data_IF_618438879893
#
_entry.id   IF_618438879893
#
_cell.length_a   1.000
_cell.length_b   1.000
_cell.length_c   1.000
_cell.angle_alpha   90.00
_cell.angle_beta   90.00
_cell.angle_gamma   90.00
#
_symmetry.space_group_name_H-M   'P 1'
#
loop_
_entity.id
_entity.type
_entity.pdbx_description
1 polymer ?
#
# COMPACT_ATOMS: atom_id res chain seq x y z
N UNK A 1 28.37 11.82 0.12
CA UNK A 1 27.56 11.35 1.04
C UNK A 1 25.98 10.94 1.23
N UNK A 2 25.58 10.28 2.08
CA UNK A 2 24.20 9.47 1.72
C UNK A 2 23.07 10.45 2.02
N UNK A 3 22.12 9.94 0.85
CA UNK A 3 21.04 10.69 1.53
C UNK A 3 20.10 9.87 2.40
N UNK A 4 19.69 10.45 3.18
CA UNK A 4 18.88 10.15 3.89
C UNK A 4 17.16 9.04 3.09
N UNK A 5 16.98 8.03 3.71
CA UNK A 5 16.29 7.41 3.08
C UNK A 5 14.92 7.62 3.35
N UNK A 6 13.88 7.62 2.01
CA UNK A 6 12.73 7.78 2.57
C UNK A 6 11.69 6.80 3.46
N UNK A 7 10.88 7.04 3.99
CA UNK A 7 10.29 6.61 4.87
C UNK A 7 8.68 6.82 4.85
N UNK A 8 8.25 5.31 4.68
CA UNK A 8 6.53 5.18 4.15
C UNK A 8 5.96 4.15 5.27
N UNK A 9 4.70 4.70 5.68
CA UNK A 9 3.66 4.17 6.18
C UNK A 9 2.50 4.21 5.53
N UNK A 10 1.55 2.83 5.14
CA UNK A 10 0.90 2.49 4.67
C UNK A 10 -0.16 1.89 5.23
N UNK A 11 -1.49 2.10 4.82
CA UNK A 11 -2.91 1.39 5.79
C UNK A 11 -3.89 1.23 4.66
N UNK A 12 -4.92 0.38 5.21
CA UNK A 12 -6.20 0.00 4.31
C UNK A 12 -7.42 -0.90 4.94
N UNK A 13 -8.04 -0.46 4.62
CA UNK A 13 -8.96 -0.70 5.66
C UNK A 13 -10.44 -0.96 4.56
N UNK A 14 -11.57 -1.49 5.60
CA UNK A 14 -12.98 -1.97 4.77
C UNK A 14 -13.73 -1.88 6.23
N UNK A 15 -14.68 -1.30 5.83
CA UNK A 15 -15.97 -1.63 6.75
C UNK A 15 -16.96 -2.69 5.98
N UNK A 16 -16.81 -4.06 6.20
CA UNK A 16 -17.60 -5.08 5.74
C UNK A 16 -16.51 -5.32 4.48
N UNK A 17 -16.62 -6.66 4.20
CA UNK A 17 -15.88 -7.03 2.90
C UNK A 17 -16.39 -7.56 1.95
N UNK A 18 -16.90 -7.69 1.10
CA UNK A 18 -16.67 -5.77 0.48
C UNK A 18 -17.25 -4.79 1.13
N UNK A 19 -17.46 -3.72 1.30
CA UNK A 19 -17.77 -2.42 1.81
C UNK A 19 -16.91 -0.89 1.90
N UNK A 20 -17.48 -0.08 2.26
CA UNK A 20 -16.78 0.98 1.72
C UNK A 20 -15.16 1.04 2.74
N UNK A 21 -14.37 1.39 1.98
CA UNK A 21 -12.83 1.02 2.27
C UNK A 21 -12.23 2.47 2.05
N UNK A 22 -11.14 2.49 2.73
CA UNK A 22 -9.77 3.36 2.95
C UNK A 22 -8.83 3.14 3.08
N UNK A 23 -8.00 4.22 2.19
CA UNK A 23 -6.67 3.47 2.07
C UNK A 23 -5.91 5.05 2.23
N UNK A 24 -4.13 5.12 3.22
CA UNK A 24 -3.51 6.37 3.75
C UNK A 24 -2.17 5.68 3.46
N UNK A 25 -1.10 6.73 3.14
CA UNK A 25 0.24 6.70 3.10
C UNK A 25 0.65 7.94 3.94
N UNK A 26 1.62 7.56 5.04
CA UNK A 26 2.69 8.96 4.77
C UNK A 26 4.05 8.95 4.62
N UNK A 27 4.67 9.70 3.94
CA UNK A 27 5.26 9.35 3.08
C UNK A 27 6.68 10.94 3.93
N UNK A 28 7.68 10.86 3.74
CA UNK A 28 8.67 11.14 4.88
C UNK A 28 9.87 11.23 4.36
N UNK A 29 10.47 12.55 3.46
CA UNK A 29 11.63 12.30 2.79
C UNK A 29 12.73 13.11 3.22
N UNK A 30 12.45 13.31 4.56
CA UNK A 30 13.95 13.96 5.68
C UNK A 30 13.64 15.24 5.70
N UNK A 31 12.68 15.97 4.78
CA UNK A 31 13.01 17.32 4.78
C UNK A 31 10.77 17.57 5.05
N UNK A 32 10.46 17.51 3.68
CA UNK A 32 8.76 17.17 3.89
C UNK A 32 8.30 15.68 4.50
N UNK A 33 6.95 16.18 4.79
CA UNK A 33 6.19 15.04 5.60
C UNK A 33 4.96 15.00 4.41
N UNK A 34 4.50 14.33 3.59
CA UNK A 34 3.50 14.23 2.93
C UNK A 34 2.48 12.94 3.35
N UNK A 35 1.32 13.69 3.17
CA UNK A 35 -0.04 12.66 3.65
C UNK A 35 -1.43 12.76 2.36
N UNK A 36 -1.73 11.66 2.13
CA UNK A 36 -2.40 10.99 1.54
C UNK A 36 -3.49 10.49 1.36
N UNK A 37 -4.94 10.14 1.50
CA UNK A 37 -5.52 9.34 1.75
C UNK A 37 -6.39 9.27 0.40
N UNK A 38 -7.26 8.32 0.83
CA UNK A 38 -8.69 8.42 -0.05
C UNK A 38 -9.55 6.92 0.16
N UNK A 39 -10.95 6.63 -0.95
CA UNK A 39 -11.64 5.93 0.28
C UNK A 39 -12.34 5.58 -1.85
N UNK A 40 -13.14 4.40 -1.27
CA UNK A 40 -13.79 3.73 -2.31
C UNK A 40 -15.30 3.59 -1.67
N UNK A 41 -16.82 3.22 -2.45
CA UNK A 41 -17.89 3.24 -1.82
C UNK A 41 -18.02 1.43 -1.50
N UNK A 42 -17.41 0.77 -2.22
CA UNK A 42 -17.28 -0.59 -2.44
C UNK A 42 -16.16 -1.15 -2.70
N UNK A 43 -15.65 -1.81 -1.66
CA UNK A 43 -14.23 -2.84 -2.29
C UNK A 43 -13.56 -3.17 -0.92
N UNK A 44 -12.63 -4.01 -0.88
CA UNK A 44 -11.97 -5.52 0.09
C UNK A 44 -10.91 -4.32 0.93
N UNK A 45 -10.91 -5.17 2.00
CA UNK A 45 -9.65 -4.54 2.81
C UNK A 45 -8.34 -4.91 2.36
N UNK A 46 -7.89 -5.64 1.21
CA UNK A 46 -7.22 -5.99 0.57
C UNK A 46 -6.49 -5.60 -0.24
N UNK A 47 -7.50 -4.74 -1.54
CA UNK A 47 -7.65 -3.72 -1.93
C UNK A 47 -7.37 -2.93 -1.35
N UNK A 48 -7.21 -2.03 -0.48
CA UNK A 48 -7.36 -0.67 0.36
C UNK A 48 -6.06 -0.81 0.89
N UNK A 49 -5.31 -2.43 1.03
CA UNK A 49 -3.85 -2.19 1.37
C UNK A 49 -3.03 -2.06 0.14
N UNK A 50 -3.52 -2.80 -0.73
CA UNK A 50 -2.60 -2.84 -2.37
C UNK A 50 -2.37 -1.10 -2.72
N UNK A 51 -3.94 -0.44 -2.46
CA UNK A 51 -3.98 0.71 -3.06
C UNK A 51 -2.88 1.80 -2.25
N UNK A 52 -2.67 1.35 -1.12
CA UNK A 52 -2.18 2.17 -0.43
C UNK A 52 -0.51 2.25 -0.58
N UNK A 53 -0.50 1.17 -0.82
CA UNK A 53 1.48 0.60 -1.11
C UNK A 53 1.50 1.70 -2.87
N UNK A 54 0.79 0.62 -3.59
CA UNK A 54 0.94 1.70 -4.86
C UNK A 54 0.87 3.06 -5.19
N UNK A 55 0.06 3.43 -4.35
CA UNK A 55 -0.43 5.18 -4.31
C UNK A 55 1.12 6.19 -3.88
N UNK A 56 1.26 5.14 -2.33
CA UNK A 56 3.03 5.66 -2.01
C UNK A 56 3.99 5.53 -3.37
N UNK A 57 3.85 4.16 -3.80
CA UNK A 57 5.43 4.13 -4.67
C UNK A 57 5.31 4.78 -6.13
N UNK A 58 3.93 5.44 -6.58
CA UNK A 58 3.71 6.27 -7.73
C UNK A 58 4.62 7.49 -7.19
N UNK A 59 3.48 8.39 -6.06
CA UNK A 59 4.49 9.39 -5.37
C UNK A 59 6.15 9.48 -5.48
N UNK A 60 6.62 8.35 -5.40
CA UNK A 60 7.83 8.82 -4.88
C UNK A 60 8.28 9.21 -6.59
N UNK A 61 8.14 7.70 -7.52
CA UNK A 61 8.39 7.99 -8.60
C UNK A 61 8.09 9.40 -9.52
N UNK A 62 7.02 9.82 -8.80
CA UNK A 62 6.16 11.03 -9.86
C UNK A 62 6.85 12.18 -8.81
N UNK A 63 7.37 12.32 -8.10
CA UNK A 63 7.40 13.74 -6.96
C UNK A 63 8.96 13.61 -6.54
N UNK A 64 9.94 12.47 -6.61
CA UNK A 64 10.88 12.14 -6.06
C UNK A 64 11.93 11.19 -7.08
N UNK A 65 11.45 11.53 -8.47
CA UNK A 65 12.23 10.74 -9.36
C UNK A 65 13.36 11.05 -9.71
N UNK A 66 14.18 11.93 -9.17
CA UNK A 66 15.69 12.61 -9.24
C UNK A 66 16.28 11.77 -8.42
N UNK A 67 15.77 11.10 -7.11
CA UNK A 67 16.42 10.63 -5.93
C UNK A 67 16.74 8.95 -5.97
N UNK A 68 18.00 8.77 -6.00
CA UNK A 68 18.39 7.49 -5.93
C UNK A 68 18.25 6.64 -4.19
N UNK A 69 17.25 7.42 -3.39
CA UNK A 69 17.33 7.09 -2.58
C UNK A 69 17.04 5.51 -1.91
N UNK A 70 17.10 4.76 -1.21
CA UNK A 70 16.47 3.69 -0.33
C UNK A 70 15.14 4.28 0.18
N UNK A 71 13.95 3.31 -0.08
CA UNK A 71 12.85 3.35 0.43
C UNK A 71 12.53 2.77 1.88
N UNK A 72 12.43 3.08 3.01
CA UNK A 72 12.01 2.01 4.16
C UNK A 72 10.38 1.93 3.96
N UNK A 73 9.78 0.75 3.26
CA UNK A 73 8.24 0.95 3.05
C UNK A 73 7.75 0.15 4.70
N UNK A 74 6.86 0.19 5.35
CA UNK A 74 6.41 -0.32 6.65
C UNK A 74 4.87 -0.74 6.21
N UNK A 75 4.27 -1.68 6.34
CA UNK A 75 2.78 -2.07 6.40
C UNK A 75 2.63 -3.37 7.31
N UNK A 76 1.81 -3.48 8.04
CA UNK A 76 1.13 -4.06 8.44
C UNK A 76 0.18 -5.25 8.11
N UNK A 77 0.07 -4.98 7.05
CA UNK A 77 -0.80 -5.97 5.89
C UNK A 77 0.29 -7.25 5.94
N UNK A 78 -0.64 -8.28 5.66
CA UNK A 78 0.39 -9.57 5.82
C UNK A 78 -0.13 -10.21 4.58
N UNK A 79 -1.02 -9.76 4.07
CA UNK A 79 -1.50 -10.27 2.43
C UNK A 79 -0.82 -8.83 1.63
N UNK A 80 -0.06 -8.30 1.86
CA UNK A 80 0.70 -7.39 0.75
C UNK A 80 2.26 -7.87 1.27
N UNK A 81 2.31 -8.77 2.17
CA UNK A 81 4.00 -9.32 2.40
C UNK A 81 4.44 -10.56 2.16
N UNK A 82 2.99 -11.24 2.21
CA UNK A 82 2.81 -12.69 1.71
C UNK A 82 2.84 -12.44 -0.22
N UNK A 83 2.16 -11.46 -1.02
CA UNK A 83 2.28 -11.52 -2.17
C UNK A 83 3.66 -10.93 -2.40
N UNK A 84 4.52 -10.41 -2.16
CA UNK A 84 5.73 -9.46 -2.39
C UNK A 84 6.49 -10.41 -2.26
N UNK A 85 6.40 -11.06 -0.87
CA UNK A 85 7.56 -12.18 -0.65
C UNK A 85 7.44 -13.64 -1.23
N UNK A 86 6.32 -14.11 -1.64
CA UNK A 86 6.59 -15.41 -2.58
C UNK A 86 5.60 -15.53 -3.52
N UNK A 87 4.19 -14.68 -3.40
CA UNK A 87 3.08 -15.44 -4.99
C UNK A 87 3.49 -14.51 -5.66
N UNK A 88 4.12 -13.84 -5.79
CA UNK A 88 4.23 -12.97 -7.39
C UNK A 88 5.41 -13.55 -8.29
N UNK A 89 5.77 -14.25 -7.36
CA UNK A 89 7.03 -14.89 -8.55
C UNK A 89 6.26 -15.97 -8.57
N UNK A 90 5.20 -17.04 -8.18
CA UNK A 90 4.61 -18.17 -8.58
C UNK A 90 3.90 -17.75 -10.13
N UNK A 91 3.05 -16.46 -9.66
CA UNK A 91 2.08 -15.74 -10.47
C UNK A 91 2.80 -15.46 -11.85
N UNK A 92 4.27 -14.71 -12.00
CA UNK A 92 4.30 -14.20 -13.02
C UNK A 92 4.76 -15.91 -13.77
N UNK A 93 5.62 -16.61 -12.66
CA UNK A 93 5.96 -17.94 -13.70
C UNK A 93 4.77 -18.88 -14.07
N UNK A 94 3.53 -18.27 -13.79
CA UNK A 94 1.99 -19.46 -14.09
C UNK A 94 1.56 -18.34 -15.15
N UNK A 95 1.62 -17.27 -15.97
CA UNK A 95 0.86 -16.74 -16.48
C UNK A 95 -0.06 -15.78 -15.60
N UNK A 96 0.49 -15.47 -13.90
CA UNK A 96 -0.76 -14.59 -13.35
C UNK A 96 -2.19 -15.86 -13.36
N UNK A 97 -1.97 -16.84 -13.24
CA UNK A 97 -3.32 -17.65 -12.97
C UNK A 97 -3.15 -18.82 -11.61
N UNK A 98 -4.20 -19.22 -11.39
CA UNK A 98 -3.67 -19.85 -9.73
C UNK A 98 -3.77 -21.56 -10.55
N UNK A 99 -3.50 -21.92 -9.36
CA UNK A 99 -3.43 -23.75 -9.75
C UNK A 99 -4.98 -24.42 -10.66
N UNK A 100 -5.56 -23.67 -10.26
CA UNK A 100 -7.17 -24.22 -11.04
C UNK A 100 -7.44 -23.06 -12.69
N UNK A 101 -5.97 -22.22 -12.95
CA UNK A 101 -6.07 -21.82 -14.26
C UNK A 101 -7.02 -21.07 -14.56
N UNK A 102 -7.24 -20.03 -13.50
CA UNK A 102 -7.92 -18.67 -12.88
C UNK A 102 -7.53 -17.64 -13.34
N UNK A 103 -7.91 -16.62 -13.13
CA UNK A 103 -7.14 -15.54 -12.88
C UNK A 103 -6.47 -15.31 -11.37
N UNK A 104 -5.70 -14.29 -11.29
CA UNK A 104 -5.10 -14.72 -9.43
C UNK A 104 -6.02 -13.32 -8.64
N UNK A 105 -6.48 -13.65 -7.89
CA UNK A 105 -7.49 -12.52 -7.59
C UNK A 105 -6.53 -11.11 -7.17
N UNK A 106 -6.66 -9.98 -7.67
CA UNK A 106 -6.80 -8.41 -7.39
C UNK A 106 -4.93 -8.44 -8.64
N UNK A 107 -5.39 -9.22 -9.78
CA UNK A 107 -4.13 -9.67 -10.55
C UNK A 107 -3.84 -7.91 -11.04
N UNK A 108 -4.26 -7.16 -11.38
CA UNK A 108 -4.33 -5.70 -11.97
C UNK A 108 -3.80 -4.98 -10.50
N UNK A 109 -4.15 -4.61 -9.47
CA UNK A 109 -3.51 -4.42 -8.60
C UNK A 109 -1.97 -4.57 -8.50
N UNK A 110 -1.86 -6.14 -8.11
CA UNK A 110 -0.31 -6.98 -8.20
C UNK A 110 0.26 -6.39 -9.69
N UNK A 111 0.14 -6.33 -10.17
CA UNK A 111 0.86 -6.28 -11.82
C UNK A 111 1.31 -4.16 -11.34
N UNK A 112 0.52 -3.93 -11.09
CA UNK A 112 1.00 -2.29 -10.94
C UNK A 112 1.92 -2.15 -10.23
N UNK A 113 1.54 -2.84 -8.60
CA UNK A 113 2.35 -2.74 -7.46
C UNK A 113 3.86 -3.44 -7.95
N UNK A 114 4.08 -4.52 -8.52
CA UNK A 114 4.89 -5.07 -8.85
C UNK A 114 6.00 -4.01 -9.78
N UNK A 115 5.28 -3.74 -11.15
CA UNK A 115 5.96 -2.48 -12.28
C UNK A 115 6.32 -1.54 -11.27
N UNK A 116 5.94 -0.81 -10.41
CA UNK A 116 6.69 0.17 -9.14
C UNK A 116 7.85 -0.06 -8.69
N UNK A 117 7.63 -1.55 -8.31
CA UNK A 117 8.79 -1.60 -6.93
C UNK A 117 10.09 -2.11 -7.97
N UNK A 118 9.31 -2.75 -8.87
CA UNK A 118 10.95 -3.51 -9.91
C UNK A 118 11.88 -2.16 -9.98
N UNK A 119 11.33 -0.96 -10.33
CA UNK A 119 11.79 0.03 -10.73
C UNK A 119 12.84 0.78 -9.47
N UNK A 120 11.93 0.56 -8.51
CA UNK A 120 12.47 1.36 -7.12
C UNK A 120 13.06 0.80 -6.11
N UNK A 121 14.36 1.18 -5.09
CA UNK A 121 15.12 0.33 -4.11
C UNK A 121 14.24 0.31 -2.91
N UNK A 122 13.53 -0.90 -3.04
CA UNK A 122 12.84 -1.12 -1.49
C UNK A 122 12.98 -1.77 -0.63
N UNK A 123 13.15 -1.42 0.50
CA UNK A 123 13.51 -2.86 1.91
C UNK A 123 11.62 -2.62 2.05
N UNK A 124 11.21 -3.71 2.53
CA UNK A 124 10.10 -3.72 2.99
C UNK A 124 10.02 -4.20 4.69
N UNK A 125 9.33 -3.80 5.27
CA UNK A 125 8.95 -3.70 6.51
C UNK A 125 8.14 -4.49 6.94
N UNK A 126 7.47 -5.40 7.85
CA UNK A 126 6.27 -5.43 8.58
C UNK A 126 6.23 -5.03 9.87
N UNK A 127 5.28 -4.23 9.90
CA UNK A 127 5.16 -3.94 11.57
C UNK A 127 3.85 -4.53 12.30
N UNK A 128 4.23 -4.78 13.19
CA UNK A 128 2.24 -4.96 13.96
C UNK A 128 1.46 -3.98 13.79
N UNK A 129 0.17 -4.08 13.71
CA UNK A 129 -0.83 -3.01 14.01
C UNK A 129 -1.01 -2.79 15.29
N UNK A 130 -1.29 -1.36 15.39
CA UNK A 130 -1.17 -0.98 16.49
C UNK A 130 0.05 -1.09 17.71
N UNK A 131 0.90 -0.84 17.00
CA UNK A 131 2.62 -1.03 17.66
C UNK A 131 2.81 -0.11 18.54
N UNK A 132 1.80 1.17 18.76
CA UNK A 132 2.76 2.57 19.33
C UNK A 132 3.68 3.32 18.23
N UNK A 133 3.09 2.94 17.27
CA UNK A 133 3.74 3.64 16.40
C UNK A 133 2.98 4.60 15.56
N UNK A 134 3.76 6.38 15.92
CA UNK A 134 3.03 7.38 15.66
C UNK A 134 2.42 7.44 14.24
N UNK A 135 3.09 6.88 13.14
CA UNK A 135 3.18 7.47 11.83
C UNK A 135 2.04 6.51 11.78
N UNK A 136 1.98 4.94 12.45
CA UNK A 136 1.17 3.76 11.31
C UNK A 136 0.14 4.24 12.27
N UNK A 137 -0.08 4.68 13.38
CA UNK A 137 -1.17 5.17 13.93
C UNK A 137 -2.03 6.71 13.26
N UNK A 138 -1.18 7.57 12.46
CA UNK A 138 -1.85 8.74 12.04
C UNK A 138 -2.42 7.89 10.64
N UNK A 139 -1.83 6.96 10.20
CA UNK A 139 -2.10 6.48 8.99
C UNK A 139 -3.48 5.63 8.72
N UNK A 140 -3.95 4.56 10.31
CA UNK A 140 -5.08 3.85 10.88
C UNK A 140 -5.79 5.26 10.94
N UNK A 141 -6.23 6.55 11.70
CA UNK A 141 -6.56 7.15 11.64
C UNK A 141 -6.72 7.70 10.09
N UNK A 142 -6.45 8.24 8.97
CA UNK A 142 -6.63 8.90 8.30
C UNK A 142 -7.42 7.56 7.43
N UNK A 143 -6.91 6.50 7.66
CA UNK A 143 -8.28 5.35 6.43
C UNK A 143 -9.49 5.52 7.55
N UNK A 144 -9.06 5.44 8.43
CA UNK A 144 -11.10 5.44 9.37
C UNK A 144 -11.61 6.56 8.95
N UNK A 145 -11.47 8.00 8.87
CA UNK A 145 -11.64 9.16 8.21
C UNK A 145 -12.19 8.48 6.81
N UNK A 146 -11.28 8.50 6.54
CA UNK A 146 -12.27 8.04 4.83
C UNK A 146 -13.01 6.66 4.74
N UNK A 147 -13.32 6.16 5.14
CA UNK A 147 -13.97 5.02 5.31
C UNK A 147 -15.34 5.65 5.84
N UNK A 148 -15.46 6.63 7.24
CA UNK A 148 -16.72 7.02 7.76
C UNK A 148 -17.18 8.17 6.48
N UNK A 149 -16.44 8.67 5.68
CA UNK A 149 -16.84 9.71 4.55
C UNK A 149 -17.62 8.74 3.82
N UNK A 150 -17.32 7.07 3.31
CA UNK A 150 -17.55 6.61 2.39
C UNK A 150 -19.18 6.33 2.92
N UNK A 151 -18.79 6.04 4.19
CA UNK A 151 -20.69 5.20 4.78
C UNK A 151 -21.63 6.90 5.11
N UNK A 152 -21.17 7.88 5.10
CA UNK A 152 -22.03 8.96 5.73
C UNK A 152 -22.22 9.09 3.70
N UNK A 153 -21.40 8.95 2.55
CA UNK A 153 -21.93 9.38 1.44
C UNK A 153 -23.44 8.46 1.11
N UNK A 154 -23.00 6.90 1.59
CA UNK A 154 -24.22 5.88 1.29
C UNK A 154 -25.50 6.03 1.95
N UNK A 155 -25.33 7.07 3.01
CA UNK A 155 -27.00 7.28 3.98
C UNK A 155 -27.54 7.98 3.18
#
# INVERSE_FOLDING_TARGET
MGQEAITIYTDGGCSGNPGPGGWAFVLNDGKLQRERSGGSPATTNNRMELTAVIEALKTVREELKESNRTIELYTDSQYVKNGISSWIHNWERNGWQTSAKKPVKNKEYWQQLKALADTLPISWHWVKGHSGNELNEKCDQMVRREMDAQIQQRG
#
